data_IF_337149916440
#
_entry.id   IF_337149916440
#
_cell.length_a   1.000
_cell.length_b   1.000
_cell.length_c   1.000
_cell.angle_alpha   90.00
_cell.angle_beta   90.00
_cell.angle_gamma   90.00
#
_symmetry.space_group_name_H-M   'P 1'
#
loop_
_entity.id
_entity.type
_entity.pdbx_description
1 polymer ?
#
# COMPACT_ATOMS: atom_id res chain seq x y z
N UNK A 1 -6.90 5.20 18.56
CA UNK A 1 -6.58 6.09 17.11
C UNK A 1 -7.54 6.08 16.27
N UNK A 2 -8.49 7.02 15.74
CA UNK A 2 -9.30 6.94 14.90
C UNK A 2 -9.06 7.21 13.46
N UNK A 3 -8.61 6.17 12.69
CA UNK A 3 -8.01 6.55 11.41
C UNK A 3 -9.39 7.48 10.71
N UNK A 4 -8.73 8.95 9.80
CA UNK A 4 -10.37 9.35 8.50
C UNK A 4 -9.98 8.31 7.28
N UNK A 5 -11.14 8.26 6.97
CA UNK A 5 -10.71 7.96 5.61
C UNK A 5 -10.26 8.63 4.37
N UNK A 6 -9.36 8.40 3.38
CA UNK A 6 -8.80 9.00 2.31
C UNK A 6 -9.37 8.92 1.50
N UNK A 7 -8.95 9.72 -0.01
CA UNK A 7 -8.73 9.34 -1.32
C UNK A 7 -8.44 8.05 -1.72
N UNK A 8 -7.55 7.56 -1.09
CA UNK A 8 -6.72 6.29 -1.25
C UNK A 8 -7.07 5.01 -0.39
N UNK A 9 -8.45 4.82 0.18
CA UNK A 9 -9.13 4.06 0.96
C UNK A 9 -8.34 3.25 2.00
N UNK A 10 -7.86 4.51 2.97
CA UNK A 10 -6.78 3.72 3.78
C UNK A 10 -7.05 2.64 4.57
N UNK A 11 -8.93 3.33 5.39
CA UNK A 11 -9.75 2.87 5.86
C UNK A 11 -10.27 1.66 6.06
N UNK A 12 -10.77 1.52 4.50
CA UNK A 12 -11.37 0.39 4.12
C UNK A 12 -10.36 -0.80 3.75
N UNK A 13 -9.24 -0.27 3.42
CA UNK A 13 -8.15 -1.17 3.25
C UNK A 13 -7.73 -2.13 4.74
N UNK A 14 -7.76 -1.55 5.72
CA UNK A 14 -7.33 -1.86 7.16
C UNK A 14 -8.96 -2.66 7.56
N UNK A 15 -10.06 -2.43 6.85
CA UNK A 15 -11.14 -3.05 7.26
C UNK A 15 -10.89 -4.24 6.54
N UNK A 16 -10.66 -4.08 5.62
CA UNK A 16 -10.66 -5.58 4.64
C UNK A 16 -9.71 -6.63 4.95
N UNK A 17 -8.72 -5.96 5.04
CA UNK A 17 -7.60 -6.93 5.85
C UNK A 17 -8.07 -7.63 7.19
N UNK A 18 -8.38 -6.66 8.03
CA UNK A 18 -9.02 -7.07 9.44
C UNK A 18 -10.21 -8.58 9.00
N UNK A 19 -10.84 -8.32 8.17
CA UNK A 19 -12.38 -9.04 7.63
C UNK A 19 -11.66 -10.33 7.28
N UNK A 20 -10.06 -10.28 6.59
CA UNK A 20 -9.79 -11.27 5.93
C UNK A 20 -8.53 -12.11 7.12
N UNK A 21 -8.38 -11.15 8.16
CA UNK A 21 -7.38 -11.62 9.35
C UNK A 21 -8.24 -12.43 10.09
N UNK A 22 -9.73 -11.93 10.30
CA UNK A 22 -10.70 -13.05 11.21
C UNK A 22 -10.76 -13.99 10.47
N UNK A 23 -11.15 -14.53 8.95
CA UNK A 23 -11.51 -15.02 8.28
C UNK A 23 -10.46 -16.41 8.61
N UNK A 24 -9.28 -15.61 8.60
CA UNK A 24 -8.17 -16.99 8.43
C UNK A 24 -7.84 -17.21 9.45
N UNK A 25 -8.29 -16.48 10.62
CA UNK A 25 -7.95 -16.89 12.24
C UNK A 25 -8.74 -17.99 12.58
N UNK A 26 -9.67 -17.79 12.30
CA UNK A 26 -11.44 -19.12 12.06
C UNK A 26 -10.80 -20.51 11.87
N UNK A 27 -10.80 -20.03 10.36
CA UNK A 27 -10.10 -20.93 9.66
C UNK A 27 -9.17 -22.12 10.22
N UNK A 28 -8.11 -21.13 10.67
CA UNK A 28 -6.44 -22.06 11.90
C UNK A 28 -7.00 -22.26 12.88
N UNK A 29 -8.54 -21.89 13.54
CA UNK A 29 -8.32 -22.53 15.05
C UNK A 29 -7.71 -21.66 15.91
N UNK A 30 -7.01 -20.30 15.30
CA UNK A 30 -5.96 -19.75 16.18
C UNK A 30 -6.40 -18.13 16.59
N UNK A 31 -6.37 -18.14 17.77
CA UNK A 31 -6.94 -16.43 18.05
C UNK A 31 -5.79 -15.13 17.83
N UNK A 32 -4.48 -15.87 18.05
CA UNK A 32 -3.23 -14.98 17.70
C UNK A 32 -2.79 -16.01 16.18
N UNK A 33 -2.85 -14.84 15.26
CA UNK A 33 -1.61 -15.35 14.13
C UNK A 33 -0.46 -14.66 14.32
N UNK A 34 0.47 -15.36 13.18
CA UNK A 34 1.92 -14.69 13.20
C UNK A 34 1.73 -14.12 11.80
N UNK A 35 2.10 -12.74 11.77
CA UNK A 35 1.17 -12.04 10.41
C UNK A 35 3.08 -11.08 10.23
N UNK A 36 3.51 -11.04 9.04
CA UNK A 36 4.82 -10.61 8.76
C UNK A 36 3.75 -9.57 7.40
N UNK A 37 4.15 -8.40 7.96
CA UNK A 37 3.95 -6.85 6.82
C UNK A 37 5.12 -6.69 6.11
N UNK A 38 5.31 -6.80 4.79
CA UNK A 38 6.70 -6.49 4.01
C UNK A 38 6.41 -5.26 3.36
N UNK A 39 6.91 -4.02 3.10
CA UNK A 39 6.99 -2.96 3.03
C UNK A 39 6.42 -1.91 4.00
N UNK A 40 6.05 -2.21 5.23
CA UNK A 40 5.26 -1.57 6.74
C UNK A 40 5.62 -0.32 6.71
N UNK A 41 6.93 0.45 6.00
CA UNK A 41 6.77 1.73 6.52
C UNK A 41 7.21 2.35 7.84
N UNK A 42 6.18 3.20 8.30
CA UNK A 42 6.30 3.79 9.54
C UNK A 42 5.39 2.96 10.79
N UNK A 43 4.88 1.81 9.75
CA UNK A 43 3.92 1.03 10.35
C UNK A 43 2.51 1.07 10.85
N UNK A 44 2.14 2.95 10.55
CA UNK A 44 0.89 3.31 11.20
C UNK A 44 -0.68 2.81 10.34
N UNK A 45 -0.55 2.32 8.93
CA UNK A 45 -1.70 1.61 8.35
C UNK A 45 -2.37 0.36 8.42
N UNK A 46 -0.85 -0.57 8.69
CA UNK A 46 -1.57 -2.28 8.65
C UNK A 46 -0.77 -2.69 10.15
N UNK A 47 0.76 -2.30 10.18
CA UNK A 47 1.70 -3.38 11.17
C UNK A 47 0.77 -2.78 12.69
N UNK A 48 0.97 -1.90 12.78
CA UNK A 48 0.39 -1.24 13.81
C UNK A 48 -1.09 -1.41 14.33
N UNK A 49 -1.78 -1.24 13.52
CA UNK A 49 -3.49 -1.65 13.98
C UNK A 49 -3.70 -3.21 14.17
N UNK A 50 -2.77 -4.36 13.43
CA UNK A 50 -2.67 -5.73 13.33
C UNK A 50 -2.26 -5.89 14.91
N UNK A 51 -1.35 -5.28 15.44
CA UNK A 51 -0.81 -5.97 16.10
C UNK A 51 -1.88 -5.24 18.12
N UNK A 52 -2.81 -4.22 17.58
CA UNK A 52 -3.70 -3.97 18.37
C UNK A 52 -4.56 -4.89 18.07
N UNK A 53 -4.92 -6.05 17.17
CA UNK A 53 -5.69 -6.93 17.69
C UNK A 53 -5.29 -7.96 18.10
N UNK A 54 -4.03 -7.76 19.08
CA UNK A 54 -3.56 -9.07 19.72
C UNK A 54 -2.72 -10.48 18.55
N UNK A 55 -2.56 -9.69 17.39
CA UNK A 55 -1.61 -10.61 16.64
C UNK A 55 0.16 -10.33 16.67
N UNK A 56 0.90 -11.75 16.66
CA UNK A 56 2.15 -11.19 16.50
C UNK A 56 2.51 -10.99 15.29
N UNK A 57 2.94 -9.35 15.47
CA UNK A 57 3.48 -8.63 13.94
C UNK A 57 4.50 -8.38 13.88
N UNK A 58 5.49 -8.89 12.48
CA UNK A 58 6.91 -8.50 12.08
C UNK A 58 6.55 -7.23 10.67
N UNK A 59 6.75 -6.21 10.63
CA UNK A 59 7.26 -5.18 9.77
C UNK A 59 8.08 -5.19 9.71
N UNK A 60 8.59 -5.60 8.51
CA UNK A 60 10.07 -5.11 7.89
C UNK A 60 10.08 -4.24 6.26
N UNK A 61 10.78 -3.40 6.29
CA UNK A 61 11.17 -2.51 5.79
C UNK A 61 12.59 -2.16 5.14
N UNK A 62 12.74 -1.59 3.77
CA UNK A 62 14.03 -1.70 3.63
C UNK A 62 14.42 -0.05 3.75
N UNK A 63 13.55 1.00 4.21
CA UNK A 63 13.77 2.69 4.62
C UNK A 63 14.26 2.58 6.07
N UNK A 64 15.22 2.61 6.12
CA UNK A 64 15.57 2.32 7.79
C UNK A 64 15.42 3.64 8.47
N UNK A 65 14.55 5.14 8.06
CA UNK A 65 14.40 5.80 8.69
C UNK A 65 12.83 5.52 9.01
N UNK A 66 11.89 5.31 8.16
CA UNK A 66 10.70 4.86 8.40
C UNK A 66 10.72 4.07 9.86
N UNK A 67 11.91 3.15 10.17
CA UNK A 67 12.05 2.05 10.75
C UNK A 67 11.98 2.41 11.79
N UNK A 68 13.16 3.41 12.11
CA UNK A 68 13.57 3.59 12.99
C UNK A 68 12.29 4.61 13.96
N UNK A 69 11.54 5.74 12.91
CA UNK A 69 10.56 5.87 13.27
C UNK A 69 9.37 4.91 13.96
N UNK A 70 8.84 4.04 13.06
CA UNK A 70 7.97 3.22 13.65
C UNK A 70 8.31 2.73 15.16
N UNK A 71 9.68 2.16 15.80
CA UNK A 71 10.03 1.77 16.29
C UNK A 71 10.13 2.82 17.65
N UNK A 72 10.09 4.05 17.18
CA UNK A 72 10.42 5.42 18.32
C UNK A 72 8.69 5.31 18.78
N UNK A 73 7.23 5.41 17.81
CA UNK A 73 5.75 5.25 17.72
C UNK A 73 5.66 4.23 18.68
N UNK A 74 5.96 2.51 18.22
CA UNK A 74 4.86 1.91 18.35
C UNK A 74 5.60 0.70 19.29
N UNK A 75 5.64 0.62 20.71
CA UNK A 75 6.10 -0.17 21.41
C UNK A 75 5.60 -0.91 21.87
N UNK A 76 5.20 -2.53 21.55
CA UNK A 76 4.49 -3.85 22.40
C UNK A 76 5.22 -5.20 22.02
N UNK A 77 4.88 -5.59 22.79
CA UNK A 77 5.67 -6.99 22.96
C UNK A 77 5.37 -7.75 21.90
N UNK A 78 3.91 -7.32 21.48
CA UNK A 78 3.38 -8.21 20.09
C UNK A 78 4.05 -7.67 18.89
N UNK A 79 4.72 -6.52 19.03
CA UNK A 79 5.32 -5.96 17.67
C UNK A 79 6.50 -5.54 17.28
N UNK A 80 7.41 -6.36 16.12
CA UNK A 80 8.53 -6.28 15.71
C UNK A 80 8.83 -4.96 14.47
N UNK A 81 10.02 -4.65 14.30
CA UNK A 81 10.44 -3.89 13.24
C UNK A 81 11.67 -4.04 13.19
N UNK A 82 11.69 -4.72 11.60
CA UNK A 82 13.27 -4.81 11.02
C UNK A 82 13.19 -4.05 9.90
N UNK A 83 14.58 -3.38 9.71
CA UNK A 83 15.17 -3.01 8.47
C UNK A 83 15.81 -3.40 7.88
N UNK A 84 15.01 -4.01 6.49
CA UNK A 84 16.19 -4.85 5.53
C UNK A 84 15.37 -4.95 4.45
N UNK A 85 16.32 -6.61 3.25
CA UNK A 85 15.19 -7.04 2.64
C UNK A 85 15.04 -8.45 2.89
N UNK A 86 13.76 -8.48 1.99
CA UNK A 86 13.62 -10.37 2.29
C UNK A 86 14.31 -11.41 2.57
N UNK A 87 15.24 -11.02 2.11
CA UNK A 87 16.28 -12.36 1.64
C UNK A 87 17.37 -12.08 3.64
N UNK A 88 16.94 -11.72 4.25
CA UNK A 88 17.50 -11.81 5.79
C UNK A 88 16.46 -12.82 6.46
N UNK A 89 15.05 -12.69 5.71
CA UNK A 89 14.03 -13.41 6.74
C UNK A 89 14.00 -14.55 5.81
N UNK A 90 14.55 -15.11 4.52
CA UNK A 90 14.61 -16.13 3.81
C UNK A 90 15.35 -16.65 4.42
N UNK A 91 16.90 -16.30 4.78
CA UNK A 91 17.96 -17.01 5.64
C UNK A 91 17.46 -17.78 6.77
N UNK A 92 16.52 -16.67 7.83
CA UNK A 92 16.44 -17.37 9.22
C UNK A 92 15.26 -18.52 8.72
N UNK A 93 14.85 -18.77 7.58
CA UNK A 93 13.38 -19.64 7.58
C UNK A 93 12.17 -19.16 8.74
N UNK A 94 12.24 -18.18 8.19
CA UNK A 94 10.63 -18.17 8.96
C UNK A 94 9.35 -18.14 8.51
N UNK A 95 8.49 -18.37 8.39
CA UNK A 95 7.14 -18.63 8.30
C UNK A 95 6.00 -18.21 8.45
N UNK A 96 4.91 -17.70 8.64
CA UNK A 96 3.47 -16.76 9.05
C UNK A 96 2.80 -17.30 8.62
N UNK A 97 1.42 -17.37 9.35
CA UNK A 97 0.37 -17.57 8.85
C UNK A 97 -0.35 -16.95 7.92
N UNK A 98 0.08 -15.61 7.92
CA UNK A 98 -0.35 -14.65 7.17
C UNK A 98 1.16 -13.39 6.87
N UNK A 99 1.30 -13.87 5.54
CA UNK A 99 1.99 -12.19 4.94
C UNK A 99 1.54 -11.52 4.04
N UNK A 100 1.46 -9.90 4.32
CA UNK A 100 1.04 -9.59 3.73
C UNK A 100 2.47 -8.26 2.90
N UNK A 101 1.47 -7.78 1.52
CA UNK A 101 2.63 -7.17 0.96
C UNK A 101 1.54 -5.77 -0.15
N UNK A 102 1.65 -4.84 0.62
CA UNK A 102 0.75 -3.51 0.58
C UNK A 102 1.70 -2.81 0.03
N UNK A 103 1.26 -2.43 -1.48
CA UNK A 103 1.69 -1.57 -2.28
C UNK A 103 3.31 -1.80 -2.49
N UNK A 104 3.77 -2.65 -3.12
CA UNK A 104 4.96 -2.73 -3.10
C UNK A 104 5.48 -3.05 -4.32
N UNK A 105 4.41 -4.25 -4.77
CA UNK A 105 4.59 -5.06 -6.43
C UNK A 105 4.83 -4.47 -7.19
N UNK A 106 4.02 -3.10 -7.83
CA UNK A 106 4.46 -1.74 -8.28
C UNK A 106 5.79 -1.54 -8.59
N UNK A 107 6.84 -1.32 -7.01
CA UNK A 107 8.07 -0.93 -7.39
C UNK A 107 8.76 -1.89 -7.52
N UNK A 108 8.79 -3.15 -7.96
CA UNK A 108 9.69 -4.49 -8.31
C UNK A 108 9.63 -4.26 -9.59
N UNK A 109 10.94 -4.58 -9.68
CA UNK A 109 11.67 -4.84 -11.11
C UNK A 109 11.19 -6.21 -11.48
N UNK A 110 11.26 -7.54 -10.60
CA UNK A 110 11.06 -8.96 -10.55
C UNK A 110 9.84 -9.25 -9.94
N UNK A 111 8.79 -9.07 -10.11
CA UNK A 111 7.46 -9.38 -8.83
C UNK A 111 7.15 -10.58 -8.84
N UNK A 112 7.48 -10.91 -9.93
CA UNK A 112 7.44 -13.11 -9.89
C UNK A 112 8.23 -13.68 -8.73
N UNK A 113 10.03 -13.32 -8.78
CA UNK A 113 10.86 -13.85 -8.16
C UNK A 113 10.15 -13.34 -6.50
N UNK A 114 9.98 -12.33 -6.46
CA UNK A 114 9.44 -11.65 -4.78
C UNK A 114 8.35 -12.83 -4.65
N UNK A 115 6.98 -12.35 -5.36
CA UNK A 115 5.96 -13.76 -5.04
C UNK A 115 6.63 -14.66 -4.60
N UNK A 116 7.32 -15.54 -5.67
CA UNK A 116 7.88 -17.10 -5.35
C UNK A 116 8.92 -17.10 -3.82
N UNK A 117 9.36 -15.84 -3.79
CA UNK A 117 10.08 -15.47 -2.04
C UNK A 117 9.20 -15.48 -1.13
N UNK A 118 8.34 -14.82 -1.16
CA UNK A 118 7.04 -14.89 -0.19
C UNK A 118 5.87 -15.83 -0.23
N UNK A 119 5.61 -16.57 -1.11
CA UNK A 119 5.60 -18.51 -1.18
C UNK A 119 6.49 -19.25 -0.10
N UNK A 120 7.11 -18.84 -0.04
CA UNK A 120 8.64 -19.47 0.65
C UNK A 120 7.84 -19.27 2.08
N UNK A 121 7.58 -18.20 2.87
CA UNK A 121 7.01 -17.35 3.81
C UNK A 121 5.90 -17.90 4.38
N UNK A 122 4.98 -18.22 3.83
CA UNK A 122 3.32 -18.14 4.26
C UNK A 122 3.34 -20.04 4.44
N UNK A 123 3.18 -19.99 5.74
CA UNK A 123 2.71 -21.74 6.20
C UNK A 123 2.11 -22.24 5.50
N UNK A 124 1.99 -23.40 5.49
CA UNK A 124 0.65 -24.50 5.10
C UNK A 124 -0.58 -24.13 5.42
N UNK A 125 -1.42 -23.57 4.80
CA UNK A 125 -2.92 -23.44 4.98
C UNK A 125 -3.23 -21.91 5.61
N UNK A 126 -1.75 -21.20 5.47
CA UNK A 126 -1.85 -20.06 5.24
C UNK A 126 -2.20 -19.25 4.39
N UNK A 127 -1.76 -17.63 4.50
CA UNK A 127 -2.36 -16.68 3.05
C UNK A 127 -1.13 -15.78 2.69
N UNK A 128 -1.57 -14.84 1.66
CA UNK A 128 -0.81 -13.74 1.30
C UNK A 128 -1.81 -12.57 0.82
N UNK A 129 -1.65 -11.37 1.57
CA UNK A 129 -2.37 -10.26 1.26
C UNK A 129 -1.57 -9.19 0.56
N UNK A 130 -2.12 -9.34 -1.18
CA UNK A 130 -1.52 -8.19 -2.11
C UNK A 130 -2.56 -6.99 -1.92
N UNK A 131 -1.65 -5.64 -2.04
CA UNK A 131 -2.56 -4.65 -2.41
C UNK A 131 -2.01 -3.96 -3.67
N UNK A 132 -2.78 -3.45 -4.31
CA UNK A 132 -1.50 -2.22 -5.35
C UNK A 132 -2.68 -1.64 -6.69
N UNK A 133 -1.51 -0.79 -6.90
CA UNK A 133 -2.89 0.65 -7.79
C UNK A 133 -3.63 -0.64 -9.18
N UNK A 134 -3.95 -0.39 -9.78
CA UNK A 134 -5.01 -1.02 -11.05
C UNK A 134 -3.42 0.07 -12.11
N UNK A 135 -2.95 0.00 -12.71
CA UNK A 135 -1.98 0.14 -13.95
C UNK A 135 -2.82 0.89 -14.64
N UNK A 136 -4.16 1.13 -14.90
CA UNK A 136 -4.70 1.21 -15.87
C UNK A 136 -5.68 2.20 -15.16
N UNK A 137 -5.88 2.49 -14.33
CA UNK A 137 -7.03 3.61 -13.18
C UNK A 137 -6.73 4.72 -13.23
N UNK A 138 -7.52 5.14 -12.24
CA UNK A 138 -7.91 6.75 -12.56
C UNK A 138 -6.10 7.19 -11.64
N UNK A 139 -5.87 6.86 -10.70
CA UNK A 139 -4.77 7.03 -10.13
C UNK A 139 -3.36 7.37 -11.39
N UNK A 140 -2.84 6.48 -12.28
CA UNK A 140 -2.60 6.07 -13.37
C UNK A 140 -2.74 7.11 -14.43
N UNK A 141 -3.89 7.49 -14.83
CA UNK A 141 -4.41 8.51 -15.46
C UNK A 141 -4.35 9.87 -15.16
N UNK A 142 -4.63 9.70 -14.22
CA UNK A 142 -4.39 11.57 -13.64
C UNK A 142 -2.71 11.42 -13.47
N UNK A 143 -1.94 10.97 -12.81
CA UNK A 143 -0.55 10.95 -13.00
C UNK A 143 0.46 11.03 -14.49
N UNK A 144 -0.08 10.29 -15.57
CA UNK A 144 0.18 10.68 -16.94
C UNK A 144 -0.24 11.83 -17.26
N UNK A 145 -1.91 12.60 -17.44
CA UNK A 145 -1.88 13.57 -16.92
C UNK A 145 -0.95 14.71 -16.51
N UNK A 146 -1.13 14.82 -15.28
CA UNK A 146 -0.20 15.59 -14.67
C UNK A 146 1.59 15.39 -15.07
N UNK A 147 1.96 14.36 -15.38
CA UNK A 147 3.36 14.34 -16.45
C UNK A 147 2.86 15.15 -17.16
N UNK A 148 2.20 14.86 -18.12
CA UNK A 148 1.58 15.52 -19.70
C UNK A 148 1.93 17.22 -19.93
N UNK A 149 0.72 18.20 -18.37
CA UNK A 149 0.74 19.17 -18.32
C UNK A 149 1.86 19.61 -17.99
N UNK A 150 3.02 18.94 -16.83
CA UNK A 150 4.25 19.78 -16.79
C UNK A 150 5.05 19.77 -17.67
N UNK A 151 5.38 18.86 -18.70
CA UNK A 151 5.67 19.26 -20.17
C UNK A 151 5.25 20.16 -20.80
N UNK A 152 4.43 20.04 -21.15
CA UNK A 152 3.87 21.88 -21.42
C UNK A 152 3.85 22.73 -20.53
N UNK A 153 4.82 22.93 -19.53
CA UNK A 153 4.96 24.02 -18.78
C UNK A 153 3.68 24.63 -18.23
N UNK A 154 2.62 24.15 -18.58
CA UNK A 154 1.21 24.26 -17.86
C UNK A 154 1.30 24.36 -16.03
N UNK A 155 1.95 23.69 -16.11
CA UNK A 155 1.79 23.87 -14.19
C UNK A 155 2.97 24.97 -13.59
N UNK A 156 3.46 25.89 -14.71
CA UNK A 156 4.33 26.84 -13.92
C UNK A 156 3.27 27.40 -13.85
N UNK A 157 2.41 28.20 -15.08
CA UNK A 157 1.14 29.07 -15.40
C UNK A 157 0.58 28.84 -14.46
N UNK A 158 -0.09 27.39 -13.51
CA UNK A 158 -0.86 26.99 -12.74
C UNK A 158 -0.13 27.74 -11.34
N UNK A 159 0.82 27.38 -10.96
CA UNK A 159 1.64 27.76 -9.83
C UNK A 159 2.08 29.17 -9.71
N UNK A 160 1.85 29.98 -10.69
CA UNK A 160 1.85 31.39 -11.04
C UNK A 160 0.75 31.91 -10.84
N UNK A 161 -0.62 31.54 -11.30
CA UNK A 161 -1.11 32.63 -10.94
C UNK A 161 -1.86 31.54 -9.53
N UNK A 162 -1.69 30.58 -9.03
CA UNK A 162 -2.24 29.89 -7.30
C UNK A 162 -0.70 31.48 -6.40
N UNK A 163 0.54 31.55 -7.02
CA UNK A 163 1.40 32.82 -6.62
C UNK A 163 0.60 33.90 -6.09
N UNK A 164 0.05 34.51 -7.28
CA UNK A 164 -0.01 35.94 -7.74
C UNK A 164 -1.88 35.70 -6.61
N UNK A 165 -2.20 35.01 -6.69
CA UNK A 165 -3.79 34.61 -5.93
C UNK A 165 -3.35 35.31 -4.37
N UNK A 166 -2.64 34.25 -3.96
CA UNK A 166 -2.13 34.15 -2.65
C UNK A 166 -1.07 35.79 -2.28
N UNK A 167 -0.48 36.04 -3.09
CA UNK A 167 0.39 37.67 -3.11
C UNK A 167 -0.83 38.60 -2.84
N UNK A 168 -2.80 38.54 -3.51
CA UNK A 168 -3.82 39.11 -3.27
C UNK A 168 -4.11 39.30 -1.85
N UNK A 169 -4.38 37.87 -1.26
CA UNK A 169 -4.32 37.77 0.41
C UNK A 169 -3.44 37.42 1.09
N UNK A 170 -2.26 37.58 0.92
CA UNK A 170 -1.44 37.74 1.98
C UNK A 170 -0.58 38.90 2.69
N UNK A 171 -1.72 40.00 2.99
CA UNK A 171 -1.25 41.03 3.51
C UNK A 171 -1.64 41.02 4.82
N UNK A 172 -1.71 39.90 5.17
CA UNK A 172 -1.75 39.29 6.68
C UNK A 172 -1.78 37.52 6.86
N UNK A 173 0.06 37.16 7.20
CA UNK A 173 0.30 36.17 8.31
C UNK A 173 1.44 35.76 8.22
N UNK A 174 2.47 36.33 8.87
CA UNK A 174 3.87 35.84 9.08
C UNK A 174 4.16 34.63 9.23
N UNK A 175 5.42 33.98 8.72
CA UNK A 175 6.34 32.92 8.93
C UNK A 175 5.88 31.81 9.79
N UNK A 176 5.89 30.40 9.13
CA UNK A 176 6.77 29.50 9.80
C UNK A 176 6.29 28.12 8.01
N UNK A 177 7.54 28.03 7.63
CA UNK A 177 7.38 26.27 6.56
C UNK A 177 8.80 26.34 6.52
N UNK A 178 9.39 25.57 7.58
CA UNK A 178 11.13 24.71 7.21
C UNK A 178 10.64 23.37 6.28
N UNK A 179 11.60 23.64 5.35
CA UNK A 179 11.05 22.54 4.03
C UNK A 179 12.23 21.45 5.26
N UNK A 180 11.17 20.09 4.51
CA UNK A 180 12.39 19.06 4.48
C UNK A 180 12.94 18.55 3.51
N UNK A 181 14.18 19.27 3.19
CA UNK A 181 15.35 18.35 1.96
C UNK A 181 14.80 16.98 1.66
N UNK A 182 14.81 16.13 0.86
CA UNK A 182 14.76 14.88 0.47
C UNK A 182 16.34 14.90 -0.20
N UNK A 183 17.11 14.18 0.57
CA UNK A 183 18.86 13.90 -0.30
C UNK A 183 18.46 12.65 -1.11
N UNK A 184 18.86 12.98 -2.40
CA UNK A 184 18.95 11.77 -3.52
C UNK A 184 20.05 10.72 -3.22
N UNK A 185 19.33 9.36 -2.11
CA UNK A 185 20.15 8.42 -2.11
C UNK A 185 20.61 7.57 -3.55
N UNK A 186 21.19 7.72 -4.02
CA UNK A 186 21.71 6.79 -5.28
C UNK A 186 22.14 5.59 -4.43
N UNK A 187 21.26 4.16 -4.71
CA UNK A 187 22.03 2.86 -4.75
C UNK A 187 20.49 1.40 -5.21
N UNK A 188 20.98 1.66 -6.83
CA UNK A 188 20.18 0.34 -7.49
C UNK A 188 20.77 -1.12 -6.66
N UNK A 189 20.06 -2.05 -5.31
CA UNK A 189 20.48 -2.99 -5.01
C UNK A 189 19.29 -3.58 -4.59
N UNK A 190 19.23 -4.56 -5.82
CA UNK A 190 17.90 -5.19 -5.52
C UNK A 190 16.77 -5.52 -6.61
N UNK A 191 15.81 -5.80 -5.86
CA UNK A 191 14.23 -5.96 -6.90
C UNK A 191 13.74 -4.36 -6.59
N UNK A 192 14.12 -3.65 -5.74
CA UNK A 192 13.29 -2.38 -5.74
C UNK A 192 13.89 -1.51 -6.79
N UNK A 193 12.62 -0.39 -6.90
CA UNK A 193 13.60 0.39 -7.42
C UNK A 193 12.70 1.85 -6.33
N UNK A 194 14.06 2.94 -5.94
CA UNK A 194 13.87 3.64 -4.73
C UNK A 194 13.63 4.75 -5.27
N UNK A 195 13.85 5.05 -6.64
CA UNK A 195 14.20 6.22 -7.01
C UNK A 195 12.95 7.28 -7.72
N UNK A 196 12.14 6.44 -7.50
CA UNK A 196 10.62 7.28 -8.08
C UNK A 196 9.17 6.21 -8.68
N UNK A 197 8.46 6.00 -8.44
CA UNK A 197 7.21 5.95 -8.85
C UNK A 197 7.24 4.53 -9.66
N UNK A 198 5.56 4.25 -9.66
CA UNK A 198 5.51 3.08 -10.43
C UNK A 198 6.53 2.29 -11.66
N UNK A 199 6.94 1.22 -11.15
CA UNK A 199 8.15 0.60 -12.84
C UNK A 199 6.64 -0.43 -13.50
N UNK A 200 5.65 -0.81 -12.45
CA UNK A 200 4.99 -1.87 -12.96
C UNK A 200 3.69 -1.17 -13.00
N UNK A 201 2.78 -2.09 -14.09
CA UNK A 201 1.47 -1.30 -14.13
C UNK A 201 0.73 -2.47 -14.83
N UNK A 202 0.03 -2.75 -13.51
CA UNK A 202 -0.94 -4.25 -13.75
C UNK A 202 -1.82 -4.00 -14.49
N UNK A 203 -2.69 -5.36 -15.18
CA UNK A 203 -3.94 -5.67 -15.06
C UNK A 203 -4.18 -6.65 -14.19
N UNK A 204 -5.26 -6.64 -13.98
CA UNK A 204 -6.00 -7.97 -12.91
C UNK A 204 -6.07 -9.15 -13.65
N UNK A 205 -6.20 -9.26 -15.03
CA UNK A 205 -5.80 -10.83 -15.52
C UNK A 205 -4.20 -11.43 -15.68
N UNK A 206 -3.16 -9.77 -15.35
CA UNK A 206 -1.67 -10.35 -15.75
C UNK A 206 -1.26 -10.42 -14.03
N UNK A 207 -1.76 -10.01 -12.92
CA UNK A 207 -1.85 -10.08 -11.60
C UNK A 207 -2.25 -12.18 -11.47
N UNK A 208 -3.64 -11.99 -12.11
CA UNK A 208 -3.96 -13.05 -11.57
C UNK A 208 -2.93 -14.68 -12.05
N UNK A 209 -2.42 -14.49 -13.07
CA UNK A 209 -1.99 -15.28 -14.03
C UNK A 209 -0.02 -14.96 -13.23
N UNK A 210 0.07 -14.14 -12.82
CA UNK A 210 1.67 -13.68 -11.94
C UNK A 210 1.26 -15.00 -10.43
N UNK A 211 0.48 -14.81 -9.61
CA UNK A 211 0.05 -15.32 -8.33
C UNK A 211 -0.08 -16.64 -8.76
N UNK A 212 -0.87 -17.22 -9.89
CA UNK A 212 -0.46 -19.04 -10.07
C UNK A 212 0.95 -19.44 -10.60
N UNK A 213 1.28 -18.94 -11.43
CA UNK A 213 2.84 -19.00 -11.90
C UNK A 213 3.64 -19.07 -10.71
N UNK A 214 3.46 -18.25 -9.59
CA UNK A 214 4.36 -17.66 -7.93
C UNK A 214 3.60 -18.72 -7.14
N UNK A 215 3.09 -19.91 -7.20
CA UNK A 215 2.23 -21.17 -6.34
C UNK A 215 1.54 -20.73 -6.12
N UNK A 216 0.70 -19.71 -6.28
CA UNK A 216 -0.69 -19.12 -5.30
C UNK A 216 -1.68 -19.31 -5.72
N UNK A 217 -3.23 -19.56 -5.16
CA UNK A 217 -4.32 -19.23 -5.85
C UNK A 217 -5.40 -17.87 -5.41
N UNK A 218 -5.54 -17.35 -6.24
CA UNK A 218 -6.36 -16.44 -5.77
C UNK A 218 -8.20 -17.12 -5.36
N UNK A 219 -7.85 -16.30 -4.19
CA UNK A 219 -8.98 -16.68 -3.06
C UNK A 219 -10.22 -15.79 -3.38
N UNK A 220 -9.86 -14.47 -3.22
CA UNK A 220 -10.72 -13.28 -2.93
C UNK A 220 -9.98 -11.84 -3.62
N UNK A 221 -10.92 -11.19 -4.31
CA UNK A 221 -10.94 -10.17 -4.79
C UNK A 221 -11.37 -9.01 -4.15
N UNK A 222 -10.89 -7.24 -3.92
CA UNK A 222 -12.18 -6.54 -3.38
C UNK A 222 -11.02 -4.97 -4.32
N UNK A 223 -12.23 -4.34 -4.80
CA UNK A 223 -11.76 -3.21 -5.08
C UNK A 223 -11.38 -1.94 -3.83
N UNK A 224 -10.50 -1.24 -3.47
CA UNK A 224 -10.25 -0.64 -2.84
C UNK A 224 -11.51 0.83 -3.44
N UNK A 225 -11.04 1.74 -3.67
CA UNK A 225 -11.21 3.10 -4.31
C UNK A 225 -11.56 2.73 -5.67
N UNK A 226 -12.71 4.03 -5.94
CA UNK A 226 -13.41 3.93 -7.68
C UNK A 226 -11.85 5.07 -8.09
N UNK A 227 -11.94 5.95 -7.37
CA UNK A 227 -11.15 7.19 -7.89
C UNK A 227 -9.88 8.00 -6.58
N UNK A 228 -8.95 7.78 -7.18
CA UNK A 228 -7.53 8.00 -6.26
C UNK A 228 -7.02 9.04 -7.07
N UNK A 229 -6.08 9.67 -6.31
CA UNK A 229 -4.42 10.63 -7.06
C UNK A 229 -4.57 11.84 -6.74
N UNK A 230 -3.49 12.62 -6.93
CA UNK A 230 -3.63 13.95 -6.44
C UNK A 230 -4.61 15.25 -6.78
N UNK A 231 -4.89 14.91 -8.03
CA UNK A 231 -6.46 15.97 -8.12
C UNK A 231 -7.61 15.20 -7.44
N UNK A 232 -8.08 14.25 -7.42
CA UNK A 232 -9.05 13.47 -6.70
C UNK A 232 -8.88 14.19 -5.47
N UNK A 233 -8.06 13.96 -4.75
CA UNK A 233 -7.81 15.03 -3.40
C UNK A 233 -8.18 16.41 -3.05
N UNK A 234 -7.70 17.06 -4.10
CA UNK A 234 -8.71 18.59 -4.60
C UNK A 234 -9.51 18.60 -4.31
N UNK A 235 -10.62 18.20 -5.55
CA UNK A 235 -11.61 18.43 -5.90
C UNK A 235 -12.63 17.55 -4.72
N UNK A 236 -12.31 16.81 -4.15
CA UNK A 236 -13.11 16.17 -2.90
C UNK A 236 -12.61 16.09 -1.88
N UNK A 237 -12.17 17.48 -1.76
CA UNK A 237 -11.78 18.42 0.06
C UNK A 237 -12.84 19.31 0.11
N UNK A 238 -13.79 19.34 -0.37
CA UNK A 238 -15.29 19.82 0.24
C UNK A 238 -15.39 19.65 1.38
N UNK A 239 -15.50 20.90 2.36
CA UNK A 239 -15.67 20.48 4.12
C UNK A 239 -17.06 20.89 3.86
N UNK A 240 -18.28 20.29 5.25
CA UNK A 240 -18.06 19.81 5.75
C UNK A 240 -18.33 18.05 5.37
N UNK A 241 -18.56 17.89 3.74
CA UNK A 241 -18.92 16.55 3.61
C UNK A 241 -17.63 15.21 2.76
N UNK A 242 -16.25 16.15 3.16
CA UNK A 242 -15.42 14.96 2.60
C UNK A 242 -15.34 13.83 2.52
N UNK A 243 -15.60 13.29 4.19
CA UNK A 243 -15.88 11.60 4.84
C UNK A 243 -17.12 11.14 4.11
N UNK A 244 -18.07 11.67 4.27
CA UNK A 244 -19.38 11.14 3.19
C UNK A 244 -18.92 10.48 1.71
N UNK A 245 -18.13 11.81 1.12
CA UNK A 245 -17.62 11.31 -0.28
C UNK A 245 -16.70 10.16 -0.64
N UNK A 246 -15.97 10.59 0.15
CA UNK A 246 -14.73 9.16 0.34
C UNK A 246 -15.09 7.80 0.77
N UNK A 247 -16.04 7.70 1.30
CA UNK A 247 -17.00 6.51 1.76
C UNK A 247 -17.69 6.44 0.27
N UNK A 248 -18.68 6.81 -0.18
CA UNK A 248 -19.16 6.57 -1.43
C UNK A 248 -18.36 6.53 -2.35
N UNK A 249 -17.13 7.22 -2.94
CA UNK A 249 -16.31 6.93 -3.85
C UNK A 249 -15.83 5.25 -3.17
N UNK A 250 -15.43 4.71 -2.17
CA UNK A 250 -15.05 3.71 -1.44
C UNK A 250 -16.63 2.86 -2.39
N UNK A 251 -17.54 2.33 -1.74
CA UNK A 251 -18.93 1.84 -2.06
C UNK A 251 -19.21 1.96 -3.39
N UNK A 252 -19.34 3.30 -4.15
CA UNK A 252 -18.99 2.70 -5.54
C UNK A 252 -18.30 1.93 -6.40
N UNK A 253 -16.87 2.00 -5.69
CA UNK A 253 -15.98 1.31 -6.23
C UNK A 253 -16.07 -0.95 -5.71
N UNK A 254 -17.21 -0.61 -4.66
CA UNK A 254 -17.55 -1.98 -4.61
C UNK A 254 -18.79 -2.35 -5.76
N UNK A 255 -19.23 -1.39 -6.14
CA UNK A 255 -20.75 -2.01 -6.97
C UNK A 255 -20.55 -1.98 -8.71
N UNK A 256 -19.17 -1.20 -8.96
CA UNK A 256 -19.14 -1.14 -10.33
C UNK A 256 -18.04 -2.06 -10.72
N UNK A 257 -17.65 -2.55 -12.07
CA UNK A 257 -16.47 -3.43 -12.53
C UNK A 257 -15.12 -3.54 -11.86
N UNK A 258 -15.04 -4.46 -10.81
CA UNK A 258 -13.07 -4.51 -10.69
C UNK A 258 -12.10 -3.90 -11.52
N UNK A 259 -12.28 -4.02 -12.39
CA UNK A 259 -11.68 -3.58 -13.41
C UNK A 259 -11.48 -1.37 -13.17
N UNK A 260 -12.76 -1.45 -13.12
CA UNK A 260 -12.32 0.16 -12.95
C UNK A 260 -12.26 0.71 -11.80
N UNK A 261 -11.82 0.11 -11.20
CA UNK A 261 -11.63 0.53 -9.39
C UNK A 261 -10.18 1.44 -9.65
N UNK A 262 -9.77 2.15 -9.11
CA UNK A 262 -7.77 2.72 -8.82
C UNK A 262 -7.02 1.57 -8.02
N UNK A 263 -7.58 0.73 -7.49
CA UNK A 263 -6.63 -0.23 -6.13
C UNK A 263 -7.44 -1.36 -6.04
N UNK A 264 -6.98 -2.27 -5.82
CA UNK A 264 -6.60 -3.76 -5.68
C UNK A 264 -6.38 -4.10 -4.59
N UNK A 265 -7.34 -5.27 -3.77
CA UNK A 265 -6.68 -5.94 -2.85
C UNK A 265 -7.28 -7.15 -3.35
N UNK A 266 -5.92 -8.74 -2.76
CA UNK A 266 -6.38 -9.63 -3.18
C UNK A 266 -5.84 -10.49 -2.15
N UNK A 267 -6.48 -11.68 -1.95
CA UNK A 267 -6.39 -12.92 -0.89
C UNK A 267 -5.94 -13.85 -1.55
N UNK A 268 -5.28 -14.62 -1.43
CA UNK A 268 -4.06 -15.95 -1.92
C UNK A 268 -3.74 -16.73 -1.22
N UNK A 269 -3.79 -18.30 -1.26
CA UNK A 269 -3.01 -19.09 -0.69
C UNK A 269 -2.72 -19.75 -1.26
N UNK A 270 -1.63 -20.25 -0.57
CA UNK A 270 -0.92 -21.52 -1.16
C UNK A 270 -1.14 -22.05 -2.13
N UNK A 271 -0.85 -23.06 -3.58
CA UNK A 271 -1.64 -23.87 -3.84
C UNK A 271 -0.52 -24.87 -3.28
N UNK A 272 -1.26 -25.93 -2.71
CA UNK A 272 -0.88 -27.11 -2.51
C UNK A 272 0.07 -28.21 -3.30
N UNK A 273 -0.72 -27.75 -4.81
CA UNK A 273 -0.01 -28.38 -5.83
C UNK A 273 1.53 -27.82 -6.40
N UNK A 274 2.00 -26.86 -6.22
CA UNK A 274 3.20 -26.46 -6.87
C UNK A 274 4.07 -26.27 -5.61
N UNK A 275 3.91 -27.44 -4.42
CA UNK A 275 5.32 -27.95 -3.24
C UNK A 275 6.09 -29.12 -3.94
N UNK A 276 5.08 -29.63 -5.02
CA UNK A 276 6.22 -30.73 -5.64
C UNK A 276 7.02 -30.15 -6.98
#
# INVERSE_FOLDING_TARGET
>A
MVFQETSYGIVKRLQVVEAWVRSLSARLGKETLSILDVGCGTGDHLTYPLALLNHQVLGIDFHEASIQEAKSRYVRPNLTFRSGQLDVLLQERLVFDLVICSEVLEHLYQPKEFLCALRRMVRPGGALIITTPNGYGSYEMFCRLQRGLQKLGVDQVLRALVHARRRSRATERSEEGRQIGVSPVSATTGFLNIESGHVQFFKAGVLSNLFGESGFLLRERRARTLLCGPYVDVLLRLPPFRQAVYQMNNRLADLLPFSWSADWMFFLEPDPKSLT
#
